data_IF_646843832332
#
_entry.id   IF_646843832332
#
_cell.length_a   1.000
_cell.length_b   1.000
_cell.length_c   1.000
_cell.angle_alpha   90.00
_cell.angle_beta   90.00
_cell.angle_gamma   90.00
#
_symmetry.space_group_name_H-M   'P 1'
#
loop_
_entity.id
_entity.type
_entity.pdbx_description
1 polymer ?
#
# COMPACT_ATOMS: atom_id res chain seq x y z
N UNK A 1 4.14 -29.09 -41.79
CA UNK A 1 4.56 -27.76 -41.08
C UNK A 1 3.84 -27.16 -40.44
N UNK A 2 4.33 -27.15 -39.05
CA UNK A 2 3.30 -26.71 -38.06
C UNK A 2 3.19 -25.19 -37.73
N UNK A 3 2.00 -24.43 -38.17
CA UNK A 3 2.05 -23.23 -37.73
C UNK A 3 2.01 -23.17 -35.97
N UNK A 4 3.32 -22.04 -35.54
CA UNK A 4 3.37 -21.64 -34.40
C UNK A 4 1.73 -21.02 -34.36
N UNK A 5 0.83 -21.17 -33.29
CA UNK A 5 0.23 -20.16 -32.92
C UNK A 5 0.45 -18.90 -32.61
N UNK A 6 -0.12 -17.87 -32.30
CA UNK A 6 0.51 -16.57 -31.93
C UNK A 6 0.01 -16.61 -30.34
N UNK A 7 0.84 -17.18 -29.20
CA UNK A 7 0.25 -17.06 -28.30
C UNK A 7 0.73 -15.65 -27.58
N UNK A 8 -0.70 -15.47 -26.47
CA UNK A 8 -0.72 -13.92 -26.20
C UNK A 8 0.62 -13.24 -25.57
N UNK A 9 0.95 -12.13 -26.82
CA UNK A 9 2.35 -11.24 -26.53
C UNK A 9 1.74 -10.49 -24.59
N UNK A 10 0.69 -10.71 -24.31
CA UNK A 10 0.09 -10.40 -23.40
C UNK A 10 -0.23 -10.86 -21.90
N UNK A 11 0.81 -11.13 -21.03
CA UNK A 11 0.17 -11.91 -19.35
C UNK A 11 -0.65 -11.11 -18.94
N UNK A 12 -2.23 -11.64 -18.40
CA UNK A 12 -2.60 -10.80 -17.60
C UNK A 12 -2.61 -11.20 -16.58
N UNK A 13 -2.40 -10.38 -15.31
CA UNK A 13 -2.48 -10.86 -14.11
C UNK A 13 -3.89 -10.76 -13.41
N UNK A 14 -4.42 -11.62 -12.36
CA UNK A 14 -5.45 -11.86 -11.60
C UNK A 14 -5.80 -10.54 -10.78
N UNK A 15 -4.75 -9.93 -10.99
CA UNK A 15 -5.31 -8.13 -10.43
C UNK A 15 -5.83 -7.28 -11.17
N UNK A 16 -4.95 -7.37 -11.84
CA UNK A 16 -5.89 -6.67 -13.32
C UNK A 16 -7.06 -6.90 -14.11
N UNK A 17 -7.54 -8.31 -13.84
CA UNK A 17 -8.82 -8.85 -13.94
C UNK A 17 -10.28 -8.60 -13.46
N UNK A 18 -9.41 -8.12 -12.00
CA UNK A 18 -10.46 -8.18 -11.15
C UNK A 18 -10.71 -6.68 -11.30
N UNK A 19 -9.68 -6.28 -11.70
CA UNK A 19 -9.80 -4.10 -11.51
C UNK A 19 -10.78 -3.75 -13.09
N UNK A 20 -10.30 -4.49 -13.98
CA UNK A 20 -11.22 -4.58 -15.96
C UNK A 20 -13.00 -4.75 -15.32
N UNK A 21 -13.11 -6.02 -14.20
CA UNK A 21 -14.48 -5.93 -14.04
C UNK A 21 -15.31 -4.28 -13.23
N UNK A 22 -14.39 -4.34 -12.13
CA UNK A 22 -14.66 -2.95 -11.35
C UNK A 22 -14.86 -1.99 -12.39
N UNK A 23 -13.71 -1.36 -12.69
CA UNK A 23 -14.07 -0.02 -14.42
C UNK A 23 -14.90 -0.50 -15.21
N UNK A 24 -15.04 -1.39 -15.40
CA UNK A 24 -15.86 -1.64 -16.86
C UNK A 24 -14.80 -2.12 -17.74
N UNK A 25 -13.84 -2.26 -17.88
CA UNK A 25 -12.86 -1.96 -19.03
C UNK A 25 -12.42 -3.40 -19.74
N UNK A 26 -12.59 -3.19 -21.30
CA UNK A 26 -11.96 -4.34 -21.99
C UNK A 26 -10.71 -4.60 -22.23
N UNK A 27 -10.22 -5.97 -22.74
CA UNK A 27 -8.41 -6.19 -23.23
C UNK A 27 -8.45 -5.58 -23.95
N UNK A 28 -9.24 -4.56 -25.19
CA UNK A 28 -8.87 -3.80 -26.18
C UNK A 28 -8.72 -2.29 -25.74
N UNK A 29 -9.94 -2.04 -24.58
CA UNK A 29 -9.84 -0.53 -24.14
C UNK A 29 -8.09 -0.19 -23.53
N UNK A 30 -7.84 -1.39 -23.09
CA UNK A 30 -6.35 -1.24 -22.07
C UNK A 30 -5.33 -1.93 -22.97
N UNK A 31 -5.49 -2.55 -24.21
CA UNK A 31 -4.28 -2.14 -25.37
C UNK A 31 -4.50 -1.33 -26.04
N UNK A 32 -5.90 -0.25 -26.26
CA UNK A 32 -5.50 1.06 -26.57
C UNK A 32 -4.79 2.17 -25.59
N UNK A 33 -4.66 2.06 -24.64
CA UNK A 33 -4.33 2.96 -23.66
C UNK A 33 -2.41 2.36 -23.65
N UNK A 34 -1.80 1.32 -23.87
CA UNK A 34 -0.70 0.32 -23.71
C UNK A 34 -0.28 1.02 -25.02
N UNK A 35 -0.65 1.14 -26.25
CA UNK A 35 -0.43 1.01 -27.36
C UNK A 35 -0.13 2.77 -27.74
N UNK A 36 -1.31 3.64 -27.69
CA UNK A 36 -1.11 4.83 -27.62
C UNK A 36 -1.56 6.03 -26.39
N UNK A 37 -0.60 5.84 -25.14
CA UNK A 37 -0.86 6.68 -24.54
C UNK A 37 -0.62 8.26 -24.44
N UNK A 38 -0.89 9.16 -23.89
CA UNK A 38 -0.82 10.87 -23.58
C UNK A 38 0.00 10.80 -22.92
N UNK A 39 0.49 10.06 -21.95
CA UNK A 39 0.91 9.86 -20.87
C UNK A 39 1.58 8.70 -20.44
N UNK A 40 3.44 8.21 -19.87
CA UNK A 40 4.06 7.47 -19.64
C UNK A 40 4.85 8.28 -18.80
N UNK A 41 4.88 7.08 -17.66
CA UNK A 41 5.30 7.34 -15.76
C UNK A 41 6.49 6.09 -15.61
N UNK A 42 7.11 5.71 -14.56
CA UNK A 42 7.48 4.77 -14.07
C UNK A 42 6.37 4.31 -13.06
N UNK A 43 6.14 2.64 -12.96
CA UNK A 43 5.06 2.69 -11.96
C UNK A 43 5.60 2.37 -10.90
N UNK A 44 5.04 2.33 -9.86
CA UNK A 44 5.31 2.75 -8.37
C UNK A 44 6.06 1.61 -7.76
N UNK A 45 5.64 0.42 -8.63
CA UNK A 45 6.55 -0.94 -8.55
C UNK A 45 7.74 -1.67 -8.95
N UNK A 46 9.39 -1.59 -8.43
CA UNK A 46 9.97 -1.12 -9.23
C UNK A 46 10.19 -2.47 -10.67
N UNK A 47 10.88 -1.70 -11.76
CA UNK A 47 10.78 -2.47 -12.86
C UNK A 47 9.58 -2.41 -13.78
N UNK A 48 8.89 -1.53 -13.20
CA UNK A 48 7.18 -1.35 -13.71
C UNK A 48 7.15 0.16 -14.82
N UNK A 49 5.85 0.38 -15.45
CA UNK A 49 5.62 1.10 -16.10
C UNK A 49 3.98 1.36 -16.07
N UNK A 50 4.09 2.73 -15.38
CA UNK A 50 2.60 3.10 -15.85
C UNK A 50 2.28 4.01 -16.85
N UNK A 51 1.00 3.64 -17.73
CA UNK A 51 0.55 4.28 -19.12
C UNK A 51 -0.73 5.07 -18.46
N UNK A 52 -1.14 6.03 -19.30
CA UNK A 52 -2.81 6.90 -19.13
C UNK A 52 -2.92 6.96 -20.32
N UNK A 53 -4.57 7.16 -20.44
CA UNK A 53 -5.27 7.88 -21.58
C UNK A 53 -6.42 8.23 -21.34
N UNK A 54 -6.26 9.82 -21.48
CA UNK A 54 -7.79 10.34 -21.33
C UNK A 54 -8.98 9.87 -22.13
N UNK A 55 -10.13 10.23 -20.98
CA UNK A 55 -11.02 9.44 -21.04
C UNK A 55 -12.35 10.24 -20.92
N UNK A 56 -13.55 9.64 -20.96
CA UNK A 56 -14.92 10.65 -19.90
C UNK A 56 -14.91 12.10 -20.79
N UNK A 57 -15.81 12.95 -20.85
CA UNK A 57 -16.46 13.73 -21.45
C UNK A 57 -15.59 15.36 -20.91
N UNK A 58 -15.78 16.42 -21.19
CA UNK A 58 -15.38 17.55 -20.66
C UNK A 58 -16.12 17.99 -19.38
N UNK A 59 -17.38 17.58 -18.91
CA UNK A 59 -18.14 17.96 -17.72
C UNK A 59 -17.63 17.23 -16.69
N UNK A 60 -17.30 15.64 -17.25
CA UNK A 60 -16.77 14.68 -16.35
C UNK A 60 -15.31 14.14 -17.05
N UNK A 61 -14.07 15.07 -17.14
CA UNK A 61 -13.07 13.77 -17.34
C UNK A 61 -12.15 13.11 -16.49
N UNK A 62 -12.12 12.02 -16.99
CA UNK A 62 -11.17 10.78 -16.39
C UNK A 62 -9.92 10.71 -17.38
N UNK A 63 -9.26 9.97 -16.34
CA UNK A 63 -8.20 8.99 -17.12
C UNK A 63 -8.05 7.81 -16.85
N UNK A 64 -7.59 7.12 -17.66
CA UNK A 64 -7.49 5.34 -17.77
C UNK A 64 -5.80 5.13 -17.87
N UNK A 65 -5.48 4.53 -16.46
CA UNK A 65 -4.14 4.12 -15.87
C UNK A 65 -3.99 2.57 -16.24
N UNK A 66 -2.47 2.14 -16.69
CA UNK A 66 -2.45 1.16 -17.12
C UNK A 66 -0.91 0.78 -16.09
N UNK A 67 -0.50 -0.32 -15.42
CA UNK A 67 0.58 -0.25 -14.90
C UNK A 67 1.01 -2.00 -15.74
N UNK A 68 2.20 -2.02 -15.82
CA UNK A 68 2.82 -2.79 -16.67
C UNK A 68 4.26 -3.31 -16.71
N UNK A 69 4.84 -4.69 -16.71
CA UNK A 69 6.33 -4.93 -16.90
C UNK A 69 6.76 -5.60 -18.19
N UNK A 70 7.76 -5.04 -18.92
CA UNK A 70 8.28 -5.24 -20.37
C UNK A 70 9.15 -6.23 -20.18
N UNK A 71 8.86 -7.82 -20.60
CA UNK A 71 10.55 -8.51 -20.50
C UNK A 71 10.74 -9.14 -22.25
N UNK A 72 11.55 -9.14 -21.89
CA UNK A 72 12.39 -9.28 -23.29
C UNK A 72 10.96 -10.14 -24.78
N UNK A 73 10.74 -10.66 -24.83
CA UNK A 73 9.24 -11.94 -25.09
C UNK A 73 7.91 -11.57 -24.82
N UNK A 74 7.18 -11.19 -23.68
CA UNK A 74 5.85 -10.83 -23.01
C UNK A 74 5.74 -9.48 -22.44
N UNK A 75 4.77 -9.17 -22.23
CA UNK A 75 4.17 -7.88 -21.49
C UNK A 75 3.34 -7.84 -20.51
N UNK A 76 3.79 -7.88 -19.35
CA UNK A 76 2.85 -8.73 -17.63
C UNK A 76 2.15 -7.35 -17.49
N UNK A 77 0.99 -7.43 -17.62
CA UNK A 77 -0.25 -6.52 -17.14
C UNK A 77 -0.24 -6.64 -15.82
N UNK A 78 -0.52 -5.90 -15.26
CA UNK A 78 -0.17 -5.71 -13.22
C UNK A 78 -1.43 -5.38 -12.83
N UNK A 79 -1.73 -4.17 -13.57
CA UNK A 79 -3.09 -3.25 -12.67
C UNK A 79 -3.63 -2.16 -13.67
N UNK A 80 -4.58 -1.52 -13.72
CA UNK A 80 -5.20 -0.72 -14.60
C UNK A 80 -6.72 -0.06 -13.61
N UNK A 81 -6.90 0.98 -13.69
CA UNK A 81 -8.06 1.92 -12.83
C UNK A 81 -8.28 3.75 -13.47
N UNK A 82 -9.56 3.80 -13.43
CA UNK A 82 -9.67 4.68 -13.78
C UNK A 82 -9.65 6.22 -12.69
N UNK A 83 -9.03 7.00 -13.11
CA UNK A 83 -8.77 8.43 -12.51
C UNK A 83 -9.60 8.85 -12.53
N UNK A 84 -10.56 10.03 -11.51
CA UNK A 84 -11.35 11.34 -11.71
C UNK A 84 -10.76 12.22 -12.10
N UNK A 85 -10.91 12.94 -13.53
CA UNK A 85 -10.02 14.11 -13.48
C UNK A 85 -8.67 13.53 -13.57
N UNK A 86 -7.54 14.68 -14.04
CA UNK A 86 -6.51 14.66 -14.03
C UNK A 86 -5.27 14.10 -13.23
N UNK A 87 -5.00 13.52 -12.88
CA UNK A 87 -4.20 12.81 -11.92
C UNK A 87 -3.03 13.79 -11.84
N UNK A 88 -2.29 13.79 -10.50
CA UNK A 88 -0.84 14.56 -10.73
C UNK A 88 0.04 14.25 -11.58
N UNK A 89 1.10 14.77 -11.96
CA UNK A 89 2.28 13.73 -12.44
C UNK A 89 3.38 13.61 -11.36
N UNK A 90 3.64 12.52 -11.33
CA UNK A 90 5.02 12.21 -10.19
C UNK A 90 5.97 12.22 -11.01
N UNK A 91 7.18 13.00 -10.51
CA UNK A 91 8.60 12.78 -10.86
C UNK A 91 8.78 11.20 -10.58
N UNK A 92 9.71 10.57 -10.89
CA UNK A 92 10.29 9.46 -11.17
C UNK A 92 11.11 9.46 -9.51
N UNK A 93 10.94 8.50 -8.29
CA UNK A 93 11.38 8.29 -6.92
C UNK A 93 13.18 8.37 -7.68
N UNK A 94 13.63 8.67 -6.64
CA UNK A 94 14.94 8.94 -6.86
C UNK A 94 16.07 7.68 -7.07
N UNK A 95 17.15 7.88 -7.80
CA UNK A 95 18.16 7.01 -7.73
C UNK A 95 19.80 7.14 -6.65
N UNK A 96 19.39 6.17 -5.92
CA UNK A 96 20.95 6.06 -5.16
C UNK A 96 22.23 7.26 -5.62
N UNK A 97 22.65 7.35 -5.05
CA UNK A 97 24.18 8.54 -6.29
C UNK A 97 25.34 7.80 -6.44
N UNK A 98 25.29 6.60 -5.75
CA UNK A 98 26.18 5.42 -6.36
C UNK A 98 25.67 4.90 -7.66
N UNK A 99 24.53 4.63 -8.17
CA UNK A 99 24.28 4.13 -9.40
C UNK A 99 23.97 5.44 -10.01
N UNK A 100 23.42 6.63 -9.85
CA UNK A 100 23.45 8.01 -10.87
C UNK A 100 24.74 8.23 -11.34
N UNK A 101 25.91 8.05 -10.59
CA UNK A 101 27.34 7.79 -11.10
C UNK A 101 27.92 6.99 -12.56
N UNK A 102 27.29 5.58 -12.23
CA UNK A 102 27.05 4.79 -13.70
C UNK A 102 26.59 5.11 -14.70
N UNK A 103 25.48 5.78 -14.44
CA UNK A 103 24.40 5.75 -15.44
C UNK A 103 24.32 7.22 -16.16
N UNK A 104 24.76 8.41 -15.25
CA UNK A 104 25.30 9.72 -15.63
C UNK A 104 23.60 10.40 -15.45
N UNK A 105 23.15 10.74 -14.69
CA UNK A 105 21.84 11.21 -13.82
C UNK A 105 21.74 11.86 -12.98
N UNK A 106 21.09 12.34 -12.13
CA UNK A 106 20.71 13.17 -11.59
C UNK A 106 19.06 13.23 -10.83
N UNK A 107 18.22 12.96 -10.16
CA UNK A 107 18.82 13.89 -8.55
C UNK A 107 17.86 13.31 -7.65
N UNK A 108 18.02 13.53 -6.66
CA UNK A 108 17.45 13.68 -5.39
C UNK A 108 17.40 12.27 -4.47
N UNK A 109 17.15 11.58 -3.18
CA UNK A 109 17.28 11.08 -2.04
C UNK A 109 16.01 10.47 -2.01
N UNK A 110 15.34 9.56 -1.75
CA UNK A 110 14.11 8.60 -1.15
C UNK A 110 14.14 8.44 0.27
N UNK A 111 13.77 9.47 0.80
CA UNK A 111 13.97 10.06 2.02
C UNK A 111 13.10 9.18 3.16
N UNK A 112 13.64 8.23 3.95
CA UNK A 112 12.90 7.23 4.81
C UNK A 112 12.18 7.86 5.99
N UNK A 113 11.42 7.67 6.33
CA UNK A 113 10.13 8.15 7.50
C UNK A 113 11.40 7.96 8.66
N UNK A 114 10.84 9.64 9.57
CA UNK A 114 11.76 9.85 10.69
C UNK A 114 11.89 8.55 11.80
N UNK A 115 10.23 7.93 11.95
CA UNK A 115 9.41 6.73 12.93
C UNK A 115 10.91 5.92 12.25
N UNK A 116 10.98 5.32 11.08
CA UNK A 116 12.11 4.25 10.69
C UNK A 116 13.33 4.38 10.96
N UNK A 117 13.85 5.57 11.49
CA UNK A 117 15.11 5.64 11.21
C UNK A 117 15.56 6.20 13.04
N UNK A 118 14.36 6.27 13.72
CA UNK A 118 14.16 6.26 15.18
C UNK A 118 14.33 5.19 15.70
N UNK A 119 13.63 4.24 14.60
CA UNK A 119 12.78 2.69 14.79
C UNK A 119 12.03 2.61 15.94
N UNK A 120 11.24 3.69 16.58
CA UNK A 120 10.25 3.58 17.43
C UNK A 120 9.65 5.24 17.41
N UNK A 121 7.99 4.92 17.94
CA UNK A 121 7.40 5.94 17.79
C UNK A 121 6.00 5.82 19.28
N UNK A 122 5.25 7.21 19.59
CA UNK A 122 4.17 7.31 20.35
C UNK A 122 3.57 6.89 20.07
N UNK A 123 2.33 5.98 20.78
CA UNK A 123 0.96 6.04 20.55
C UNK A 123 0.02 5.95 21.75
N UNK A 124 -0.93 6.82 22.32
CA UNK A 124 -1.66 6.91 23.14
C UNK A 124 -0.85 6.28 24.48
N UNK A 125 0.39 6.96 24.77
CA UNK A 125 0.99 6.54 26.31
C UNK A 125 1.50 5.20 25.75
N UNK A 126 1.74 4.68 24.30
CA UNK A 126 2.22 3.31 24.28
C UNK A 126 3.14 3.42 23.63
N UNK A 127 4.88 2.89 23.93
CA UNK A 127 5.44 2.65 23.09
C UNK A 127 5.69 1.86 22.27
N UNK A 128 6.15 1.89 20.88
CA UNK A 128 5.88 1.50 19.78
C UNK A 128 6.91 1.01 19.13
N UNK A 129 7.79 0.01 19.27
CA UNK A 129 8.87 -0.80 17.85
C UNK A 129 8.64 -0.52 16.92
N UNK A 130 9.15 -0.30 15.75
CA UNK A 130 9.02 -0.53 14.89
C UNK A 130 10.10 -1.13 13.88
N UNK A 131 10.89 -1.78 14.34
CA UNK A 131 12.25 -2.55 13.89
C UNK A 131 12.43 -3.24 12.61
N UNK A 132 11.00 -3.84 12.40
CA UNK A 132 10.08 -5.19 11.64
C UNK A 132 10.06 -4.12 10.50
N UNK A 133 9.93 -2.63 10.56
CA UNK A 133 9.36 -1.89 9.32
C UNK A 133 7.67 -2.03 8.88
N UNK A 134 7.16 -2.23 9.69
CA UNK A 134 5.96 -2.53 9.26
C UNK A 134 4.87 -0.81 9.55
N UNK A 135 3.53 -0.76 9.26
CA UNK A 135 2.88 0.46 9.38
C UNK A 135 3.11 1.21 10.45
N UNK A 136 3.39 2.47 10.19
CA UNK A 136 3.88 3.62 11.37
C UNK A 136 2.27 4.03 11.67
N UNK A 137 1.98 4.08 12.94
CA UNK A 137 1.19 4.27 13.98
C UNK A 137 0.54 6.03 13.54
N UNK A 138 -0.64 6.86 12.82
CA UNK A 138 -1.01 7.57 11.84
C UNK A 138 -1.55 8.93 13.03
N UNK A 139 -1.21 9.73 13.20
CA UNK A 139 -1.95 10.73 15.08
C UNK A 139 -3.37 11.27 14.31
N UNK A 140 -4.21 10.64 13.32
CA UNK A 140 -5.80 10.48 13.11
C UNK A 140 -6.13 9.24 13.46
N UNK A 141 -5.10 8.38 13.35
CA UNK A 141 -5.65 6.84 14.16
C UNK A 141 -5.94 6.95 15.63
N UNK A 142 -4.62 7.77 16.05
CA UNK A 142 -4.60 7.94 17.85
C UNK A 142 -5.78 8.35 18.55
N UNK A 143 -6.27 9.62 17.47
CA UNK A 143 -7.70 10.79 17.86
C UNK A 143 -8.67 9.47 17.82
N UNK A 144 -9.14 8.59 16.86
CA UNK A 144 -10.48 7.82 16.41
C UNK A 144 -10.27 6.75 17.83
N UNK A 145 -9.11 6.23 18.42
CA UNK A 145 -8.70 5.48 19.48
C UNK A 145 -8.74 5.73 21.12
N UNK A 146 -8.52 7.19 20.75
CA UNK A 146 -8.84 7.35 22.34
C UNK A 146 -10.58 7.65 22.25
N UNK A 147 -11.14 8.08 21.51
CA UNK A 147 -12.55 8.48 21.69
C UNK A 147 -13.50 6.79 21.58
N UNK A 148 -12.82 5.55 20.75
CA UNK A 148 -13.30 4.35 20.77
C UNK A 148 -13.13 3.85 22.70
N UNK A 149 -11.92 4.09 23.50
CA UNK A 149 -11.67 3.90 24.54
C UNK A 149 -12.12 4.67 25.37
N UNK A 150 -12.49 5.96 25.26
CA UNK A 150 -13.44 7.16 25.86
C UNK A 150 -14.88 6.06 26.67
N UNK A 151 -15.49 5.46 24.65
CA UNK A 151 -16.76 5.01 24.86
C UNK A 151 -16.75 3.62 25.19
N UNK A 152 -15.42 2.98 25.15
CA UNK A 152 -15.38 1.32 25.58
C UNK A 152 -15.84 1.54 26.98
N UNK A 153 -15.02 2.38 27.83
CA UNK A 153 -14.81 2.74 29.50
C UNK A 153 -16.09 2.77 29.86
N UNK A 154 -17.32 3.17 29.55
CA UNK A 154 -18.85 3.14 29.57
C UNK A 154 -19.33 1.95 29.60
N UNK A 155 -18.70 0.74 29.14
CA UNK A 155 -19.25 -0.25 29.09
C UNK A 155 -18.99 -1.14 30.52
N UNK A 156 -19.92 -2.06 31.36
CA UNK A 156 -19.61 -2.84 32.01
C UNK A 156 -19.61 -4.35 31.43
N UNK A 157 -18.85 -5.22 32.25
CA UNK A 157 -18.40 -6.22 32.08
C UNK A 157 -16.99 -6.71 31.37
N UNK A 158 -16.82 -7.61 30.90
CA UNK A 158 -15.72 -8.09 29.78
C UNK A 158 -15.48 -7.62 28.77
N UNK A 159 -14.71 -7.36 28.24
CA UNK A 159 -14.70 -6.80 26.57
C UNK A 159 -14.11 -7.60 25.84
N UNK A 160 -14.55 -8.53 24.83
CA UNK A 160 -13.39 -9.05 23.93
C UNK A 160 -13.56 -8.19 22.25
N UNK A 161 -12.49 -8.02 21.97
CA UNK A 161 -11.93 -6.89 21.02
C UNK A 161 -11.13 -8.16 20.12
N UNK A 162 -11.22 -7.46 18.52
CA UNK A 162 -10.66 -7.58 17.52
C UNK A 162 -9.78 -6.61 16.62
N UNK A 163 -8.18 -6.24 16.97
CA UNK A 163 -7.34 -5.97 15.77
C UNK A 163 -7.17 -6.20 15.23
N UNK A 164 -8.08 -5.63 13.58
CA UNK A 164 -7.83 -6.67 12.33
C UNK A 164 -6.88 -5.31 11.46
N UNK A 165 -6.06 -6.09 10.84
CA UNK A 165 -5.10 -5.65 10.08
C UNK A 165 -3.77 -4.58 11.29
N UNK A 166 -3.61 -5.42 12.22
CA UNK A 166 -2.82 -4.64 13.36
C UNK A 166 -1.85 -3.77 13.64
N UNK A 167 -0.88 -4.76 12.17
CA UNK A 167 0.07 -4.16 11.37
C UNK A 167 1.52 -3.85 12.99
N UNK A 168 1.60 -3.34 14.09
CA UNK A 168 2.66 -2.08 14.56
C UNK A 168 1.66 -3.33 16.03
N UNK A 169 0.18 -3.10 16.45
CA UNK A 169 -0.30 -3.42 17.15
C UNK A 169 -0.72 -2.21 17.85
N UNK A 170 -0.69 -1.29 17.63
CA UNK A 170 -0.76 -0.19 18.34
C UNK A 170 -2.40 0.22 18.94
N UNK A 171 -3.06 -0.15 18.24
CA UNK A 171 -4.78 -0.18 18.34
C UNK A 171 -5.23 -1.07 19.50
N UNK A 172 -4.76 -1.85 19.47
CA UNK A 172 -5.01 -3.34 20.68
C UNK A 172 -4.12 -2.71 21.74
N UNK A 173 -2.85 -2.23 21.52
CA UNK A 173 -2.20 -2.38 23.20
C UNK A 173 -2.83 -1.26 23.46
N UNK A 174 -2.96 -0.56 22.97
CA UNK A 174 -3.56 0.70 23.53
C UNK A 174 -4.54 0.53 24.28
N UNK A 175 -5.56 0.03 23.59
CA UNK A 175 -7.03 -0.75 24.15
C UNK A 175 -6.42 -1.66 25.70
N UNK A 176 -5.72 -2.76 24.95
CA UNK A 176 -5.17 -3.54 26.34
C UNK A 176 -4.53 -2.47 27.90
N UNK A 177 -3.75 -1.89 27.38
CA UNK A 177 -2.88 -0.84 28.19
C UNK A 177 -4.04 0.41 29.22
N UNK A 178 -5.20 0.57 28.55
CA UNK A 178 -6.24 1.66 28.98
C UNK A 178 -7.74 1.10 29.92
N UNK A 179 -7.76 -0.20 29.34
CA UNK A 179 -8.86 -0.74 30.09
C UNK A 179 -8.61 -2.03 30.16
N UNK A 180 -8.03 -2.41 31.71
CA UNK A 180 -7.86 -3.71 32.56
C UNK A 180 -9.15 -5.00 32.20
N UNK A 181 -10.26 -4.70 31.92
CA UNK A 181 -11.20 -5.65 31.95
C UNK A 181 -11.24 -6.29 30.15
N UNK A 182 -10.13 -5.90 29.69
CA UNK A 182 -10.23 -6.62 27.84
C UNK A 182 -9.69 -7.65 27.66
N UNK A 183 -9.80 -8.46 26.48
CA UNK A 183 -9.04 -9.50 25.72
C UNK A 183 -8.92 -8.63 24.41
N UNK A 184 -7.29 -8.16 23.79
CA UNK A 184 -7.74 -8.15 22.79
C UNK A 184 -7.35 -9.36 21.51
N UNK A 185 -8.10 -9.72 20.50
CA UNK A 185 -7.30 -11.08 19.48
C UNK A 185 -6.51 -9.75 18.65
N UNK A 186 -5.37 -10.26 17.79
CA UNK A 186 -4.62 -9.64 16.70
C UNK A 186 -5.03 -10.48 15.35
N UNK A 187 -5.38 -9.56 14.42
CA UNK A 187 -5.43 -10.30 13.11
C UNK A 187 -4.76 -10.12 11.92
N UNK A 188 -3.69 -10.48 11.07
CA UNK A 188 -2.51 -9.79 10.87
C UNK A 188 -1.90 -10.94 9.33
N UNK A 189 -1.84 -10.74 8.68
CA UNK A 189 -1.18 -11.72 6.77
C UNK A 189 0.38 -11.67 7.35
N UNK A 190 1.24 -10.32 7.73
CA UNK A 190 2.47 -10.40 7.40
C UNK A 190 3.39 -11.11 9.02
N UNK A 191 3.98 -11.81 8.73
CA UNK A 191 4.70 -12.39 9.67
C UNK A 191 5.21 -11.54 10.89
N UNK A 192 5.58 -10.33 9.80
CA UNK A 192 7.03 -9.81 10.50
C UNK A 192 6.03 -8.80 11.84
N UNK A 193 4.57 -8.71 11.32
CA UNK A 193 3.69 -7.59 11.90
C UNK A 193 3.31 -8.63 13.28
N UNK A 194 3.12 -9.80 12.52
CA UNK A 194 3.01 -10.89 14.06
C UNK A 194 3.89 -10.73 15.16
N UNK A 195 5.61 -10.38 14.54
CA UNK A 195 6.35 -10.36 15.58
C UNK A 195 6.92 -9.21 16.36
N UNK A 196 5.89 -8.05 14.92
CA UNK A 196 6.36 -6.95 15.83
C UNK A 196 5.45 -6.39 16.94
N UNK A 197 3.94 -7.14 16.97
CA UNK A 197 3.18 -6.84 17.84
C UNK A 197 3.88 -7.47 18.93
N UNK A 198 4.00 -9.25 18.83
CA UNK A 198 4.90 -9.40 20.41
C UNK A 198 6.04 -8.83 20.72
N UNK A 199 6.97 -8.21 20.47
CA UNK A 199 7.52 -7.34 20.53
C UNK A 199 6.97 -6.13 21.40
N UNK A 200 6.01 -5.67 20.21
CA UNK A 200 4.73 -4.27 21.17
C UNK A 200 4.48 -4.47 22.72
N UNK A 201 3.89 -5.98 23.02
CA UNK A 201 2.91 -6.35 23.77
C UNK A 201 4.21 -6.57 25.02
N UNK A 202 5.36 -7.12 24.72
CA UNK A 202 6.62 -6.99 25.91
C UNK A 202 7.06 -5.97 26.17
N UNK A 203 6.83 -5.09 24.93
CA UNK A 203 7.43 -3.38 25.67
C UNK A 203 6.66 -2.51 26.36
N UNK A 204 5.46 -3.12 26.09
CA UNK A 204 4.49 -2.35 27.41
C UNK A 204 3.86 -3.07 28.74
N UNK A 205 4.96 -4.47 29.29
CA UNK A 205 4.67 -5.04 29.95
C UNK A 205 3.09 -5.69 29.86
N UNK A 206 2.36 -5.90 28.59
CA UNK A 206 1.22 -6.61 28.57
C UNK A 206 1.04 -8.03 28.35
N UNK A 207 0.75 -9.11 29.26
CA UNK A 207 0.88 -10.65 29.07
C UNK A 207 0.19 -10.99 27.82
N UNK A 208 0.47 -11.82 27.63
CA UNK A 208 -0.40 -12.85 26.56
C UNK A 208 -1.43 -13.26 26.93
#
# INVERSE_FOLDING_TARGET
MKLISQQERFYWTKHVKNKMRYYRLSKNRLKRVLHSPDRKELGIAPTTVAVMQKAGTKKHPAEIWLMYQKDKVKTKIITAWRYPGISPKRQPPPIPEDILWELNLNEKKVEIPEEYSKGKTSFLNCKIDLSKRVFIPRIETEFWVKKAIENLKKKQGKLDILDIFAGSGCIGIAILKNIKNSKVDFSEIDNKAIEQIKINLKLNKIPK
#
